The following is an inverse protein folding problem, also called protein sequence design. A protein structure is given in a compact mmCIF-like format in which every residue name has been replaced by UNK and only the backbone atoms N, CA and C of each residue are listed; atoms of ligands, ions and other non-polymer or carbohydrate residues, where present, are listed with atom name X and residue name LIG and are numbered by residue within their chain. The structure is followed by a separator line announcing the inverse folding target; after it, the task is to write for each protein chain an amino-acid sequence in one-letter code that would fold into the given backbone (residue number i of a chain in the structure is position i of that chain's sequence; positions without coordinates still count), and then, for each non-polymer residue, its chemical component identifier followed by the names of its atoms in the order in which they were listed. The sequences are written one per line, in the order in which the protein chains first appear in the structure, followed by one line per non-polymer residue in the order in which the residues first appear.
data_IF_937219607843
#
_entry.id   IF_937219607843
#
_cell.length_a   1.000
_cell.length_b   1.000
_cell.length_c   1.000
_cell.angle_alpha   90.00
_cell.angle_beta   90.00
_cell.angle_gamma   90.00
#
_symmetry.space_group_name_H-M   'P 1'
#
loop_
_entity.id
_entity.type
_entity.pdbx_description
1 polymer ?
#
# COMPACT_ATOMS: atom_id res chain seq x y z
N UNK A 1 -20.65 39.75 62.30
CA UNK A 1 -21.82 40.44 62.08
C UNK A 1 -23.11 39.39 61.64
N UNK A 2 -23.87 39.78 62.15
CA UNK A 2 -25.25 38.87 61.46
C UNK A 2 -26.43 40.10 60.66
N UNK A 3 -26.23 39.19 59.66
CA UNK A 3 -27.92 39.65 58.67
C UNK A 3 -27.85 38.75 57.45
N UNK A 4 -28.96 38.15 56.92
CA UNK A 4 -30.21 38.00 57.19
C UNK A 4 -31.34 37.90 56.14
N UNK A 5 -31.80 37.42 55.92
CA UNK A 5 -33.38 37.41 54.79
C UNK A 5 -33.06 37.99 53.20
N UNK A 6 -33.27 37.44 52.28
CA UNK A 6 -35.04 36.46 52.63
C UNK A 6 -35.49 36.22 51.28
N UNK A 7 -36.00 35.02 51.13
CA UNK A 7 -36.46 34.49 49.58
C UNK A 7 -37.97 35.11 50.18
N UNK A 8 -38.80 34.85 48.62
CA UNK A 8 -40.20 35.51 48.56
C UNK A 8 -40.73 34.47 47.18
N UNK A 9 -41.57 33.59 47.39
CA UNK A 9 -41.63 33.29 46.19
C UNK A 9 -43.68 33.37 46.15
N UNK A 10 -44.00 33.13 44.46
CA UNK A 10 -45.29 33.31 43.96
C UNK A 10 -45.28 32.45 42.65
N UNK A 11 -46.07 31.51 42.06
CA UNK A 11 -45.77 30.84 40.72
C UNK A 11 -47.13 31.59 39.91
N UNK A 12 -46.77 31.84 38.83
CA UNK A 12 -48.52 31.02 38.01
C UNK A 12 -48.29 30.85 36.43
N UNK A 13 -48.25 30.00 36.25
CA UNK A 13 -48.64 29.54 34.80
C UNK A 13 -50.16 30.24 34.29
N UNK A 14 -50.24 30.27 32.70
CA UNK A 14 -50.40 29.39 31.64
C UNK A 14 -50.41 29.71 30.33
N UNK A 15 -49.98 28.79 29.40
CA UNK A 15 -50.14 28.55 28.07
C UNK A 15 -50.14 29.65 27.06
N UNK A 16 -49.31 29.89 26.06
CA UNK A 16 -49.72 30.35 24.73
C UNK A 16 -48.84 29.53 23.31
N UNK A 17 -49.67 28.07 22.99
CA UNK A 17 -48.68 27.39 21.64
C UNK A 17 -48.95 28.48 20.73
N UNK A 18 -47.75 29.14 19.88
CA UNK A 18 -47.83 29.80 18.80
C UNK A 18 -46.86 29.71 17.76
N UNK A 19 -47.10 28.75 16.63
CA UNK A 19 -46.69 27.82 15.56
C UNK A 19 -46.21 29.29 14.98
N UNK A 20 -44.70 29.26 14.55
CA UNK A 20 -43.68 29.99 13.60
C UNK A 20 -43.21 28.67 12.48
N UNK A 21 -43.90 28.25 11.44
CA UNK A 21 -43.34 27.71 10.30
C UNK A 21 -42.37 28.99 9.47
N UNK A 22 -41.05 28.81 9.85
CA UNK A 22 -39.83 29.37 8.65
C UNK A 22 -39.20 28.86 7.85
N UNK A 23 -39.36 28.20 6.62
CA UNK A 23 -38.73 27.42 5.87
C UNK A 23 -38.19 28.94 5.35
N UNK A 24 -37.09 28.68 5.65
CA UNK A 24 -35.96 29.74 4.95
C UNK A 24 -35.07 27.92 4.21
N UNK A 25 -35.35 27.87 2.72
CA UNK A 25 -34.72 27.02 2.17
C UNK A 25 -33.30 28.00 1.75
N UNK A 26 -32.30 27.37 2.42
CA UNK A 26 -31.17 27.96 1.95
C UNK A 26 -30.13 27.14 1.32
N UNK A 27 -30.43 27.19 -0.31
CA UNK A 27 -30.14 25.65 -0.91
C UNK A 27 -28.24 25.88 -1.06
N UNK A 28 -27.66 25.58 -0.30
CA UNK A 28 -26.53 25.60 0.15
C UNK A 28 -25.74 24.57 -0.81
N UNK A 29 -25.26 25.56 -1.69
CA UNK A 29 -24.77 24.54 -3.22
C UNK A 29 -24.25 23.39 -2.96
N UNK A 30 -24.46 22.27 -3.51
CA UNK A 30 -23.74 20.85 -3.68
C UNK A 30 -23.11 21.18 -4.06
N UNK A 31 -21.46 21.47 -3.95
CA UNK A 31 -20.35 21.17 -4.71
C UNK A 31 -20.54 19.58 -5.07
N UNK A 32 -20.24 19.77 -6.52
CA UNK A 32 -20.16 18.43 -7.02
C UNK A 32 -19.28 17.46 -6.15
N UNK A 33 -19.79 16.32 -5.27
CA UNK A 33 -19.01 14.99 -5.29
C UNK A 33 -18.15 14.73 -6.12
N UNK A 34 -16.71 15.29 -5.33
CA UNK A 34 -15.78 14.71 -6.34
C UNK A 34 -15.91 13.07 -7.37
N UNK A 35 -15.62 13.22 -8.30
CA UNK A 35 -16.00 11.74 -9.45
C UNK A 35 -15.28 10.83 -8.37
N UNK A 36 -16.32 9.51 -8.30
CA UNK A 36 -16.03 8.59 -6.59
C UNK A 36 -14.54 8.46 -7.32
N UNK A 37 -13.91 8.36 -7.64
CA UNK A 37 -12.22 7.59 -7.98
C UNK A 37 -12.57 6.12 -8.07
N UNK A 38 -12.20 5.88 -9.60
CA UNK A 38 -12.27 4.55 -9.31
C UNK A 38 -11.44 3.29 -8.52
N UNK A 39 -12.32 2.18 -7.94
CA UNK A 39 -11.38 1.62 -7.09
C UNK A 39 -10.23 1.19 -7.76
N UNK A 40 -8.76 1.51 -7.37
CA UNK A 40 -7.76 1.62 -8.00
C UNK A 40 -7.28 -0.36 -7.37
N UNK A 41 -7.36 -1.06 -8.70
CA UNK A 41 -7.51 -2.76 -8.04
C UNK A 41 -6.05 -2.81 -8.03
N UNK A 42 -6.18 -4.13 -7.20
CA UNK A 42 -5.23 -5.04 -6.51
C UNK A 42 -4.17 -5.08 -7.68
N UNK A 43 -2.77 -4.91 -7.96
CA UNK A 43 -2.05 -5.38 -8.66
C UNK A 43 -0.90 -6.64 -8.70
N UNK A 44 -0.83 -7.63 -9.00
CA UNK A 44 0.10 -8.68 -8.77
C UNK A 44 1.13 -9.41 -9.55
N UNK A 45 2.21 -9.60 -9.36
CA UNK A 45 3.47 -9.97 -10.10
C UNK A 45 4.14 -10.97 -9.50
N UNK A 46 4.41 -12.16 -10.60
CA UNK A 46 5.17 -13.21 -10.08
C UNK A 46 6.93 -12.89 -10.31
N UNK A 47 7.66 -13.22 -9.39
CA UNK A 47 9.04 -13.44 -9.73
C UNK A 47 9.49 -14.68 -9.43
N UNK A 48 10.72 -15.08 -9.82
CA UNK A 48 11.25 -16.37 -9.35
C UNK A 48 12.38 -16.05 -8.79
N UNK A 49 12.31 -16.45 -7.34
CA UNK A 49 13.40 -16.23 -6.74
C UNK A 49 14.51 -17.46 -6.40
N UNK A 50 16.03 -17.33 -7.10
CA UNK A 50 16.94 -18.16 -7.41
C UNK A 50 17.96 -17.65 -6.29
N UNK A 51 18.39 -19.38 -5.27
CA UNK A 51 19.23 -18.95 -4.10
C UNK A 51 20.27 -18.55 -4.84
N UNK A 52 20.95 -17.47 -4.36
CA UNK A 52 22.20 -17.25 -4.57
C UNK A 52 23.30 -16.60 -3.22
N UNK A 53 24.36 -17.42 -3.08
CA UNK A 53 25.14 -17.30 -2.01
C UNK A 53 26.29 -16.43 -2.10
N UNK A 54 26.26 -15.77 -2.86
CA UNK A 54 26.90 -14.57 -3.33
C UNK A 54 26.40 -13.28 -2.82
N UNK A 55 24.98 -13.42 -2.53
CA UNK A 55 24.29 -12.49 -1.95
C UNK A 55 23.84 -12.77 -0.55
N UNK A 56 24.10 -13.66 0.27
CA UNK A 56 23.90 -13.60 1.40
C UNK A 56 24.67 -12.93 2.32
N UNK A 57 23.69 -12.48 3.62
CA UNK A 57 24.12 -11.27 4.03
C UNK A 57 24.04 -11.84 5.58
N UNK A 58 25.00 -11.20 6.37
CA UNK A 58 25.49 -11.72 7.65
C UNK A 58 25.33 -10.45 8.68
N UNK A 59 24.56 -10.89 9.86
CA UNK A 59 24.16 -9.91 10.83
C UNK A 59 24.63 -10.70 12.07
N UNK A 60 25.62 -10.00 13.12
CA UNK A 60 25.91 -10.76 14.27
C UNK A 60 24.94 -12.27 15.02
N UNK A 61 23.47 -11.84 14.64
CA UNK A 61 22.29 -12.89 14.95
C UNK A 61 22.18 -13.72 14.07
N UNK A 62 22.02 -13.45 12.57
CA UNK A 62 21.59 -14.10 11.52
C UNK A 62 22.24 -14.53 10.38
N UNK A 63 22.15 -15.30 9.64
CA UNK A 63 22.29 -15.02 8.17
C UNK A 63 20.68 -15.12 7.40
N UNK A 64 21.21 -14.35 6.60
CA UNK A 64 19.95 -14.05 5.46
C UNK A 64 20.57 -14.82 4.16
N UNK A 65 19.95 -15.40 3.76
CA UNK A 65 20.02 -16.18 2.42
C UNK A 65 19.55 -14.91 1.17
N UNK A 66 20.74 -15.14 0.52
CA UNK A 66 20.65 -14.27 -0.93
C UNK A 66 19.79 -14.85 -2.17
N UNK A 67 18.90 -14.18 -2.72
CA UNK A 67 18.52 -14.77 -3.98
C UNK A 67 18.31 -13.48 -5.12
N UNK A 68 18.91 -14.23 -6.00
CA UNK A 68 18.84 -13.26 -7.65
C UNK A 68 17.37 -13.50 -7.74
N UNK A 69 16.86 -12.08 -7.70
CA UNK A 69 15.39 -12.15 -8.52
C UNK A 69 15.15 -12.49 -10.16
N UNK A 70 14.48 -13.25 -11.04
CA UNK A 70 14.19 -13.49 -11.93
C UNK A 70 12.80 -13.02 -12.55
N UNK A 71 12.75 -12.62 -13.68
CA UNK A 71 11.09 -13.31 -14.07
C UNK A 71 11.24 -14.67 -14.36
N UNK A 72 9.95 -15.13 -14.50
CA UNK A 72 9.33 -16.70 -14.76
C UNK A 72 10.01 -17.54 -15.72
N UNK A 73 10.09 -17.02 -16.52
CA UNK A 73 10.47 -17.06 -17.67
C UNK A 73 12.28 -17.46 -17.40
N UNK A 74 13.07 -16.99 -16.06
CA UNK A 74 14.45 -16.94 -16.00
C UNK A 74 15.07 -16.23 -15.91
N UNK A 75 14.97 -14.99 -16.91
CA UNK A 75 15.85 -13.63 -16.86
C UNK A 75 15.89 -13.11 -16.05
N UNK A 76 17.11 -12.37 -15.52
CA UNK A 76 17.38 -11.73 -14.84
C UNK A 76 15.88 -10.04 -15.02
N UNK A 77 14.99 -9.66 -13.09
CA UNK A 77 14.75 -9.07 -13.25
C UNK A 77 15.35 -7.83 -13.14
N UNK A 78 14.41 -6.22 -13.26
CA UNK A 78 15.32 -5.06 -13.37
C UNK A 78 16.28 -5.06 -11.54
N UNK A 79 17.14 -3.84 -11.21
CA UNK A 79 17.55 -3.75 -10.06
C UNK A 79 16.69 -3.25 -9.12
N UNK A 80 15.60 -2.27 -9.45
CA UNK A 80 15.00 -1.19 -8.84
C UNK A 80 13.91 -3.03 -8.00
N UNK A 81 13.54 -3.77 -9.01
CA UNK A 81 12.33 -4.88 -8.42
C UNK A 81 13.19 -5.36 -7.66
N UNK A 82 14.61 -6.00 -8.28
CA UNK A 82 15.70 -6.49 -7.17
C UNK A 82 15.46 -6.38 -5.33
N UNK A 83 15.88 -4.89 -5.90
CA UNK A 83 16.10 -4.07 -4.42
C UNK A 83 15.03 -4.59 -3.50
N UNK A 84 13.61 -4.13 -4.01
CA UNK A 84 12.11 -3.77 -4.15
C UNK A 84 11.86 -5.40 -3.18
N UNK A 85 12.32 -6.54 -4.11
CA UNK A 85 12.07 -8.02 -3.27
C UNK A 85 13.45 -7.91 -2.13
N UNK A 86 14.34 -7.51 -2.19
CA UNK A 86 15.03 -7.84 -1.03
C UNK A 86 14.94 -6.91 0.65
N UNK A 87 14.22 -5.89 0.13
CA UNK A 87 13.50 -5.03 1.11
C UNK A 87 12.24 -6.04 1.71
N UNK A 88 11.30 -6.46 0.66
CA UNK A 88 10.40 -7.30 0.90
C UNK A 88 10.18 -8.69 1.29
N UNK A 89 11.43 -9.26 1.20
CA UNK A 89 12.06 -10.72 2.07
C UNK A 89 12.36 -10.31 3.43
N UNK A 90 12.88 -8.92 3.93
CA UNK A 90 13.28 -8.76 5.18
C UNK A 90 11.97 -8.53 6.09
N UNK A 91 10.91 -7.63 5.31
CA UNK A 91 10.16 -7.19 6.14
C UNK A 91 8.54 -8.03 6.48
N UNK A 92 8.76 -8.79 5.14
CA UNK A 92 7.33 -9.71 5.25
C UNK A 92 7.76 -11.28 5.57
N UNK A 93 8.99 -11.23 5.94
CA UNK A 93 9.05 -12.66 6.66
C UNK A 93 9.18 -13.80 5.59
N UNK A 94 9.41 -13.37 4.77
CA UNK A 94 9.45 -14.43 3.12
C UNK A 94 10.98 -15.44 3.45
N UNK A 95 11.69 -14.78 3.80
CA UNK A 95 12.97 -14.88 4.10
C UNK A 95 12.75 -17.19 5.25
N UNK A 96 11.92 -16.38 5.95
CA UNK A 96 11.81 -18.34 6.43
C UNK A 96 10.91 -19.47 5.80
N UNK A 97 10.05 -18.84 4.72
CA UNK A 97 9.65 -19.59 4.11
C UNK A 97 9.98 -20.03 2.96
N UNK A 98 11.44 -19.11 2.13
CA UNK A 98 12.02 -19.81 1.16
C UNK A 98 13.60 -20.38 2.02
N UNK A 99 14.00 -20.39 3.15
CA UNK A 99 15.01 -21.07 3.43
C UNK A 99 15.31 -22.24 3.06
N UNK A 100 16.56 -22.43 2.49
CA UNK A 100 16.73 -23.56 2.40
C UNK A 100 16.67 -24.19 0.62
N UNK A 101 15.61 -23.42 -0.08
CA UNK A 101 15.28 -23.48 -1.57
C UNK A 101 15.97 -22.85 -2.90
N UNK A 102 16.54 -23.51 -3.61
CA UNK A 102 17.03 -23.34 -4.39
C UNK A 102 16.44 -22.28 -5.44
N UNK A 103 15.23 -22.28 -5.98
CA UNK A 103 14.01 -21.89 -6.61
C UNK A 103 12.79 -22.12 -5.97
N UNK A 104 12.33 -20.68 -6.30
CA UNK A 104 10.71 -20.36 -5.30
C UNK A 104 10.13 -19.53 -6.20
N UNK A 105 8.94 -19.61 -6.65
CA UNK A 105 8.23 -18.66 -7.33
C UNK A 105 7.48 -18.02 -6.15
N UNK A 106 7.30 -16.65 -6.18
CA UNK A 106 6.61 -15.73 -5.28
C UNK A 106 5.98 -14.71 -5.60
N UNK A 107 4.96 -14.54 -5.53
CA UNK A 107 3.92 -13.53 -5.55
C UNK A 107 3.48 -12.67 -4.79
N UNK A 108 3.87 -11.33 -5.21
CA UNK A 108 3.99 -9.91 -5.14
C UNK A 108 2.86 -8.84 -5.16
N UNK A 109 2.19 -8.80 -3.98
CA UNK A 109 0.58 -7.94 -3.85
C UNK A 109 0.92 -6.54 -4.11
N UNK A 110 0.57 -5.26 -4.93
CA UNK A 110 0.41 -3.90 -4.45
C UNK A 110 -1.00 -3.39 -4.46
N UNK A 111 -1.25 -3.33 -3.18
CA UNK A 111 -2.82 -2.35 -3.12
C UNK A 111 -3.25 -1.23 -3.01
N UNK A 112 -3.02 -0.24 -3.39
CA UNK A 112 -3.20 1.07 -3.49
C UNK A 112 -3.92 1.41 -2.47
N UNK A 113 -3.41 1.86 -1.81
CA UNK A 113 -4.79 3.09 -0.38
C UNK A 113 -5.48 4.56 -1.04
N UNK A 114 -6.43 4.48 -1.54
CA UNK A 114 -6.71 5.95 -2.05
C UNK A 114 -7.11 7.04 -0.91
N UNK A 115 -7.49 6.30 0.07
CA UNK A 115 -7.49 7.40 1.20
C UNK A 115 -6.22 7.21 2.20
N UNK A 116 -5.45 6.75 1.46
CA UNK A 116 -3.91 6.61 2.62
C UNK A 116 -4.05 6.23 3.46
N UNK A 117 -3.14 6.67 4.47
CA UNK A 117 -2.59 6.11 5.71
C UNK A 117 -3.50 5.41 6.54
N UNK A 118 -4.97 6.49 6.61
CA UNK A 118 -5.78 6.00 7.61
C UNK A 118 -6.67 4.73 7.22
N UNK A 119 -6.68 4.40 6.14
CA UNK A 119 -7.42 2.73 5.50
C UNK A 119 -6.77 1.65 6.44
N UNK A 120 -7.67 0.37 6.44
CA UNK A 120 -7.46 -0.14 7.06
C UNK A 120 -6.43 -0.92 6.26
N UNK A 121 -5.93 -1.72 6.81
CA UNK A 121 -4.82 -2.66 6.42
C UNK A 121 -5.48 -3.98 5.42
N UNK A 122 -4.97 -4.32 4.82
CA UNK A 122 -5.04 -4.63 3.05
C UNK A 122 -5.77 -6.46 4.14
N UNK A 123 -6.72 -7.19 4.36
CA UNK A 123 -7.12 -8.30 4.65
C UNK A 123 -6.54 -9.34 3.56
N UNK A 124 -5.01 -10.43 4.54
CA UNK A 124 -4.43 -11.00 3.53
C UNK A 124 -4.74 -12.71 4.36
N UNK A 125 -4.65 -13.41 3.44
CA UNK A 125 -4.86 -14.48 3.77
C UNK A 125 -3.52 -15.51 5.16
N UNK A 126 -4.25 -16.24 5.65
CA UNK A 126 -3.30 -16.39 7.03
C UNK A 126 -1.83 -16.61 6.83
N UNK A 127 -0.96 -16.23 7.65
CA UNK A 127 0.90 -16.17 7.75
C UNK A 127 1.20 -15.52 6.42
N UNK A 128 -0.31 -14.70 5.45
CA UNK A 128 0.88 -13.45 4.96
C UNK A 128 0.85 -12.49 5.61
N UNK A 129 2.05 -11.60 5.51
CA UNK A 129 2.44 -10.22 5.66
C UNK A 129 2.03 -9.18 5.11
N UNK A 130 1.05 -8.44 5.75
CA UNK A 130 1.25 -6.87 4.83
C UNK A 130 1.85 -5.84 5.78
N UNK A 131 2.78 -4.93 4.17
CA UNK A 131 3.22 -3.62 5.61
C UNK A 131 2.92 -2.61 4.21
N UNK A 132 2.50 -1.42 4.99
CA UNK A 132 2.37 -0.29 4.35
C UNK A 132 3.12 0.51 3.90
N UNK A 133 3.23 1.17 2.70
CA UNK A 133 4.34 1.94 2.19
C UNK A 133 3.60 3.20 1.58
N UNK A 134 4.63 3.98 1.08
CA UNK A 134 4.25 5.36 0.28
C UNK A 134 5.64 5.35 -1.02
N UNK A 135 4.36 5.54 -2.09
CA UNK A 135 5.45 6.08 -3.23
C UNK A 135 5.42 7.46 -3.64
N UNK A 136 6.77 8.03 -3.53
CA UNK A 136 6.65 9.33 -4.24
C UNK A 136 7.42 9.51 -4.98
N UNK A 137 6.90 10.51 -6.45
CA UNK A 137 8.00 10.99 -7.72
C UNK A 137 8.20 12.18 -7.50
N UNK A 138 9.54 12.18 -7.53
CA UNK A 138 10.14 13.49 -7.65
C UNK A 138 11.26 13.26 -9.23
N UNK A 139 10.58 14.18 -10.37
CA UNK A 139 11.19 14.11 -11.32
C UNK A 139 10.83 12.43 -12.05
N UNK A 140 11.87 12.33 -12.95
CA UNK A 140 12.01 10.37 -13.48
C UNK A 140 11.99 9.88 -12.03
N UNK A 141 12.30 9.87 -10.79
CA UNK A 141 12.50 8.90 -9.87
C UNK A 141 11.18 8.99 -9.19
N UNK A 142 10.73 7.66 -8.49
CA UNK A 142 9.70 7.05 -8.17
C UNK A 142 10.41 6.43 -6.78
N UNK A 143 10.43 7.26 -5.29
CA UNK A 143 10.89 6.59 -4.42
C UNK A 143 9.80 5.98 -3.25
N UNK A 144 10.41 4.90 -3.05
CA UNK A 144 9.80 4.09 -1.83
C UNK A 144 9.85 4.41 -0.38
N UNK A 145 8.92 4.92 0.11
CA UNK A 145 9.09 5.66 1.79
C UNK A 145 8.41 4.71 2.84
N UNK A 146 9.04 3.99 4.19
CA UNK A 146 8.57 3.72 5.12
C UNK A 146 6.71 4.31 5.37
N UNK A 147 5.92 4.11 6.02
CA UNK A 147 4.82 4.39 6.38
C UNK A 147 4.83 5.60 7.39
N UNK A 148 5.81 5.63 8.08
CA UNK A 148 6.79 7.25 8.83
C UNK A 148 7.11 8.10 8.81
N UNK A 149 7.49 8.23 6.54
CA UNK A 149 8.35 9.08 6.22
C UNK A 149 9.35 8.89 5.82
N UNK A 150 9.92 7.71 6.42
CA UNK A 150 11.59 7.40 6.65
C UNK A 150 11.53 7.10 4.77
N UNK A 151 13.01 7.61 4.06
CA UNK A 151 13.20 6.88 2.78
C UNK A 151 13.67 5.79 2.62
N UNK A 152 13.47 4.60 2.03
CA UNK A 152 14.13 3.97 1.26
C UNK A 152 15.24 3.75 0.39
N UNK A 153 16.28 3.29 0.33
CA UNK A 153 16.93 2.62 -0.86
C UNK A 153 16.34 2.02 -2.56
N UNK A 154 15.03 2.05 -2.06
CA UNK A 154 14.40 1.53 -3.06
C UNK A 154 14.28 2.73 -4.25
N UNK A 155 14.29 2.73 -5.39
CA UNK A 155 13.71 3.97 -6.27
C UNK A 155 13.26 2.81 -7.84
N UNK A 156 12.40 4.01 -8.01
CA UNK A 156 12.22 3.01 -9.63
C UNK A 156 12.50 4.29 -10.59
N UNK A 157 13.20 4.39 -11.52
CA UNK A 157 13.14 5.10 -13.04
C UNK A 157 12.32 5.10 -13.55
N UNK A 158 11.12 5.48 -13.82
CA UNK A 158 10.01 6.36 -14.96
C UNK A 158 10.45 5.77 -16.18
N UNK A 159 11.49 6.33 -16.20
CA UNK A 159 12.47 6.59 -18.17
C UNK A 159 13.09 4.99 -18.41
N UNK A 160 13.79 4.11 -17.48
CA UNK A 160 14.93 3.18 -17.64
C UNK A 160 14.26 1.84 -17.16
N UNK A 161 13.62 1.95 -16.11
CA UNK A 161 12.70 0.75 -15.46
C UNK A 161 12.04 0.25 -16.54
N UNK A 162 11.74 -1.38 -16.18
CA UNK A 162 10.97 -2.05 -17.31
C UNK A 162 9.49 -2.05 -17.11
N UNK A 163 8.83 -1.38 -17.89
CA UNK A 163 7.42 -0.75 -17.73
C UNK A 163 6.34 -1.66 -16.95
N UNK A 164 6.72 -3.40 -17.08
CA UNK A 164 5.93 -3.95 -16.05
C UNK A 164 5.77 -3.64 -14.98
N UNK A 165 7.43 -3.63 -14.18
CA UNK A 165 7.03 -3.13 -12.75
C UNK A 165 7.36 -1.85 -12.54
N UNK A 166 6.95 -0.67 -13.47
CA UNK A 166 6.18 0.53 -13.40
C UNK A 166 5.10 0.31 -13.25
N UNK A 167 4.18 -0.07 -14.21
CA UNK A 167 2.62 -0.71 -14.06
C UNK A 167 2.59 -1.39 -12.57
N UNK A 168 3.26 -1.97 -12.28
CA UNK A 168 2.90 -2.77 -11.04
C UNK A 168 2.97 -2.01 -10.01
N UNK A 169 3.94 -1.75 -9.50
CA UNK A 169 3.87 -0.65 -8.79
C UNK A 169 3.20 0.74 -8.31
N UNK A 170 2.49 0.81 -9.99
CA UNK A 170 1.71 2.19 -10.27
C UNK A 170 3.20 3.15 -9.88
N UNK A 171 3.74 3.23 -10.55
CA UNK A 171 4.81 4.71 -10.87
C UNK A 171 4.61 4.94 -12.42
N UNK A 172 4.28 4.45 -13.23
CA UNK A 172 3.71 5.20 -14.87
C UNK A 172 2.55 6.10 -14.49
N UNK A 173 1.88 6.37 -13.82
CA UNK A 173 0.48 7.33 -13.53
C UNK A 173 0.64 8.00 -11.99
N UNK A 174 1.95 8.15 -11.30
CA UNK A 174 1.58 8.72 -10.56
C UNK A 174 2.62 10.13 -11.00
N UNK A 175 1.78 11.48 -10.94
CA UNK A 175 2.33 12.72 -10.86
C UNK A 175 3.24 12.98 -10.24
N UNK A 176 4.44 13.98 -10.83
CA UNK A 176 5.49 14.46 -9.97
C UNK A 176 4.95 15.07 -8.71
N UNK A 177 5.61 15.06 -7.97
CA UNK A 177 5.07 16.06 -6.59
C UNK A 177 3.92 15.40 -5.83
N UNK A 178 3.65 13.78 -6.20
CA UNK A 178 2.90 13.34 -5.80
C UNK A 178 3.25 11.88 -4.85
N UNK A 179 2.22 11.25 -4.63
CA UNK A 179 2.25 10.34 -2.88
C UNK A 179 0.98 9.13 -3.42
N UNK A 180 1.76 8.05 -3.74
CA UNK A 180 0.57 6.93 -3.57
C UNK A 180 1.31 5.99 -2.32
N UNK A 181 -0.12 5.89 -1.37
CA UNK A 181 0.25 4.97 -0.09
C UNK A 181 -0.81 3.31 -1.23
N UNK A 182 -0.12 2.49 -0.55
CA UNK A 182 -0.19 0.94 -0.94
C UNK A 182 0.26 0.17 0.56
N UNK A 183 -0.62 -0.69 0.48
CA UNK A 183 -0.30 -2.23 1.15
C UNK A 183 0.56 -3.10 0.59
N UNK A 184 1.74 -3.84 0.48
CA UNK A 184 2.72 -4.64 0.25
C UNK A 184 2.31 -5.61 0.51
N UNK A 185 2.21 -6.92 0.07
CA UNK A 185 2.25 -8.51 0.37
C UNK A 185 2.81 -9.35 -0.57
N UNK A 186 3.22 -10.44 0.05
CA UNK A 186 4.23 -11.38 -0.62
C UNK A 186 3.81 -12.53 -0.19
N UNK A 187 3.80 -13.99 -0.99
CA UNK A 187 3.68 -15.27 -0.61
C UNK A 187 4.45 -15.87 -1.75
N UNK A 188 4.86 -17.09 -0.87
CA UNK A 188 5.71 -18.56 -2.13
C UNK A 188 4.27 -19.13 -2.36
N UNK A 189 4.84 -19.30 -3.96
CA UNK A 189 3.54 -20.22 -4.83
C UNK A 189 3.96 -21.63 -4.50
N UNK A 190 2.94 -22.38 -4.70
CA UNK A 190 3.64 -24.30 -4.60
C UNK A 190 4.04 -24.63 -6.07
N UNK A 191 3.51 -24.39 -6.49
CA UNK A 191 3.26 -24.34 -8.24
C UNK A 191 3.27 -23.26 -9.41
N UNK A 192 3.93 -23.37 -10.81
CA UNK A 192 3.44 -22.33 -11.77
C UNK A 192 2.55 -22.42 -12.09
N UNK A 193 1.43 -23.67 -12.16
CA UNK A 193 -0.29 -23.93 -11.98
C UNK A 193 -0.79 -22.69 -11.35
N UNK A 194 -0.59 -22.41 -10.32
CA UNK A 194 -0.96 -21.62 -9.19
C UNK A 194 -1.37 -20.27 -10.29
N UNK A 195 -0.94 -20.03 -11.25
CA UNK A 195 -0.72 -18.93 -12.34
C UNK A 195 -2.08 -17.99 -13.08
N UNK A 196 -2.77 -17.38 -12.25
CA UNK A 196 -4.16 -17.24 -12.30
C UNK A 196 -4.31 -16.17 -13.65
N UNK A 197 -4.97 -16.18 -14.11
CA UNK A 197 -5.20 -14.70 -15.09
C UNK A 197 -5.56 -13.26 -13.90
N UNK A 198 -4.64 -12.37 -14.77
CA UNK A 198 -4.76 -11.23 -14.01
C UNK A 198 -2.87 -10.57 -13.43
N UNK A 199 -2.34 -11.66 -13.82
CA UNK A 199 -1.12 -11.80 -12.73
C UNK A 199 -0.26 -10.65 -13.89
N UNK A 200 0.96 -9.73 -13.77
CA UNK A 200 1.92 -9.39 -14.48
C UNK A 200 2.93 -10.20 -14.62
N UNK A 201 3.25 -10.93 -15.94
CA UNK A 201 4.34 -11.61 -16.10
C UNK A 201 4.47 -11.17 -17.56
N UNK A 202 6.16 -11.02 -17.91
CA UNK A 202 6.91 -10.76 -18.71
C UNK A 202 6.01 -11.24 -20.49
N UNK A 203 5.59 -12.36 -20.10
CA UNK A 203 4.92 -13.55 -21.15
C UNK A 203 3.76 -13.28 -21.11
N UNK A 204 2.72 -12.48 -20.79
CA UNK A 204 1.15 -12.17 -20.76
C UNK A 204 1.09 -10.66 -21.39
N UNK A 205 2.54 -10.41 -22.39
CA UNK A 205 1.53 -9.14 -23.55
C UNK A 205 1.69 -7.62 -22.71
N UNK A 206 2.55 -7.18 -22.08
CA UNK A 206 2.80 -5.96 -21.96
C UNK A 206 4.22 -5.44 -23.39
N UNK A 207 3.11 -4.89 -24.23
CA UNK A 207 2.96 -3.86 -25.63
C UNK A 207 2.92 -2.61 -24.75
#
# INVERSE_FOLDING_TARGET
MLSTQQAMTAQTTPERNGVHKTQHGGNAGLLPRPPAQEPMLPRFMIALFRRDPSKDTYTEKRVFEGYQICWPDGEPASISLERFCQLGCRLLGLGKRMQGKQEQLVEMGVHPLPAGLDSPLTPTPPGVRCRRFYLQRENHLARVYFFNGSPTEVCFNTVDDDPCVLEWIGALDLPEGEQRWFDFTARTLDDVGEVKRGWFTRAAGCW
#
